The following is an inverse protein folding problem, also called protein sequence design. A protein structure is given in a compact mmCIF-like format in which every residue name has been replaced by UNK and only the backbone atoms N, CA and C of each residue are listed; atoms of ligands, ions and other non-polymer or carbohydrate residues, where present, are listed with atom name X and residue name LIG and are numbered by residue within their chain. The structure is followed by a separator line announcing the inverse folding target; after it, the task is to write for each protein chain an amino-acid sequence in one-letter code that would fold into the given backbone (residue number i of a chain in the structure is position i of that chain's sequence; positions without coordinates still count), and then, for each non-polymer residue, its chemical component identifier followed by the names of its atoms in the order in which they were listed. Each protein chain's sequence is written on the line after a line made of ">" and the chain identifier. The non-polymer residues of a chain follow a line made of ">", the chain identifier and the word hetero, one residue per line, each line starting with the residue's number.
data_IF_130197674146
#
_entry.id   IF_130197674146
#
_cell.length_a   1.000
_cell.length_b   1.000
_cell.length_c   1.000
_cell.angle_alpha   90.00
_cell.angle_beta   90.00
_cell.angle_gamma   90.00
#
_symmetry.space_group_name_H-M   'P 1'
#
loop_
_entity.id
_entity.type
_entity.pdbx_description
1 polymer ?
#
# COMPACT_ATOMS: atom_id res chain seq x y z
N UNK A 1 -29.21 -59.05 -50.00
CA UNK A 1 -29.48 -58.29 -51.35
C UNK A 1 -28.71 -57.14 -51.54
N UNK A 2 -27.63 -57.24 -52.72
CA UNK A 2 -27.19 -56.30 -53.39
C UNK A 2 -26.40 -54.96 -52.18
N UNK A 3 -25.20 -54.77 -52.16
CA UNK A 3 -23.90 -54.23 -53.26
C UNK A 3 -24.44 -53.34 -53.89
N UNK A 4 -23.92 -51.98 -53.85
CA UNK A 4 -23.11 -50.89 -54.50
C UNK A 4 -22.35 -50.19 -53.92
N UNK A 5 -20.87 -50.11 -53.51
CA UNK A 5 -19.97 -49.46 -54.04
C UNK A 5 -20.27 -48.39 -54.68
N UNK A 6 -19.35 -47.14 -54.02
CA UNK A 6 -18.46 -46.14 -55.04
C UNK A 6 -17.86 -45.28 -54.27
N UNK A 7 -16.79 -45.55 -53.25
CA UNK A 7 -14.80 -44.75 -53.96
C UNK A 7 -14.91 -43.43 -53.67
N UNK A 8 -14.23 -42.66 -53.50
CA UNK A 8 -12.67 -42.70 -53.25
C UNK A 8 -12.37 -41.24 -52.02
N UNK A 9 -11.23 -41.60 -51.33
CA UNK A 9 -10.56 -40.51 -50.63
C UNK A 9 -9.68 -40.67 -50.00
N UNK A 10 -8.39 -41.66 -49.77
CA UNK A 10 -7.94 -41.28 -48.75
C UNK A 10 -6.93 -40.01 -48.63
N UNK A 11 -7.09 -39.18 -47.37
CA UNK A 11 -5.78 -38.44 -47.17
C UNK A 11 -5.78 -38.63 -45.44
N UNK A 12 -4.55 -39.67 -45.16
CA UNK A 12 -4.31 -39.66 -43.64
C UNK A 12 -3.16 -38.54 -43.90
N UNK A 13 -3.51 -37.01 -43.04
CA UNK A 13 -2.40 -36.35 -42.73
C UNK A 13 -1.81 -37.24 -41.68
N UNK A 14 -0.79 -37.33 -41.45
CA UNK A 14 0.35 -37.42 -40.62
C UNK A 14 0.20 -36.07 -39.85
N UNK A 15 -0.05 -35.79 -39.01
CA UNK A 15 0.06 -34.74 -37.75
C UNK A 15 1.21 -34.97 -37.14
N UNK A 16 1.97 -35.15 -37.70
CA UNK A 16 3.95 -34.88 -36.75
C UNK A 16 3.25 -34.24 -35.33
N UNK A 17 2.73 -33.89 -34.32
CA UNK A 17 3.01 -33.41 -32.97
C UNK A 17 4.13 -33.16 -33.02
N UNK A 18 5.08 -32.38 -33.41
CA UNK A 18 6.36 -31.76 -32.93
C UNK A 18 5.57 -31.40 -31.39
N UNK A 19 6.29 -31.92 -30.28
CA UNK A 19 6.44 -31.65 -29.30
C UNK A 19 7.08 -31.19 -29.01
N UNK A 20 7.09 -29.75 -28.74
CA UNK A 20 7.94 -28.36 -28.78
C UNK A 20 8.36 -28.93 -27.02
N UNK A 21 9.13 -29.49 -26.72
CA UNK A 21 9.18 -29.72 -25.70
C UNK A 21 10.29 -28.47 -25.17
N UNK A 22 9.85 -27.31 -24.61
CA UNK A 22 10.93 -25.89 -23.68
C UNK A 22 10.45 -26.04 -22.77
N UNK A 23 11.64 -27.32 -22.18
CA UNK A 23 11.98 -27.75 -20.99
C UNK A 23 12.80 -26.45 -21.14
N UNK A 24 12.63 -25.45 -20.76
CA UNK A 24 13.75 -24.38 -20.07
C UNK A 24 12.92 -24.34 -18.28
N UNK A 25 14.01 -25.17 -17.93
CA UNK A 25 14.02 -25.36 -16.51
C UNK A 25 14.40 -24.10 -15.46
N UNK A 26 13.84 -22.86 -14.45
CA UNK A 26 14.19 -21.65 -14.59
C UNK A 26 15.16 -22.15 -14.16
N UNK A 27 16.20 -20.75 -15.09
CA UNK A 27 17.45 -20.98 -14.36
C UNK A 27 18.02 -20.11 -12.86
N UNK A 28 18.77 -21.46 -12.14
CA UNK A 28 19.00 -21.05 -10.84
C UNK A 28 19.46 -19.50 -10.49
N UNK A 29 18.75 -18.66 -9.62
CA UNK A 29 19.62 -17.33 -9.20
C UNK A 29 20.28 -17.86 -7.51
N UNK A 30 21.48 -17.13 -8.13
CA UNK A 30 22.65 -17.40 -7.35
C UNK A 30 22.97 -15.84 -6.65
N UNK A 31 23.68 -15.36 -6.10
CA UNK A 31 24.40 -14.65 -5.01
C UNK A 31 25.78 -13.99 -6.04
N UNK A 32 25.76 -12.89 -6.16
CA UNK A 32 27.07 -12.48 -6.98
C UNK A 32 27.36 -11.35 -5.98
N UNK A 33 28.89 -10.75 -5.39
CA UNK A 33 29.63 -10.24 -4.59
C UNK A 33 30.49 -9.35 -6.06
N UNK A 34 30.91 -8.09 -5.85
CA UNK A 34 31.67 -7.35 -6.45
C UNK A 34 32.66 -6.91 -5.49
N UNK A 35 34.04 -7.15 -5.68
CA UNK A 35 35.17 -6.41 -4.63
C UNK A 35 35.68 -5.60 -5.53
N UNK A 36 37.03 -4.84 -4.71
CA UNK A 36 37.85 -3.99 -5.79
C UNK A 36 38.98 -3.51 -4.45
N UNK A 37 40.08 -3.50 -5.04
CA UNK A 37 40.95 -2.63 -4.36
C UNK A 37 41.17 -1.12 -4.17
N UNK A 38 40.93 -0.48 -3.32
CA UNK A 38 41.27 0.66 -3.70
C UNK A 38 43.07 1.14 -3.13
N UNK A 39 43.73 1.63 -4.22
CA UNK A 39 44.92 1.71 -3.94
C UNK A 39 45.43 2.95 -2.84
N UNK A 40 45.38 2.88 -2.05
CA UNK A 40 46.14 3.86 -1.47
C UNK A 40 46.76 4.89 -1.39
N UNK A 41 46.52 6.27 -1.78
CA UNK A 41 47.95 7.01 -2.16
C UNK A 41 48.37 7.73 -0.57
N UNK A 42 49.48 7.39 -0.23
CA UNK A 42 50.05 7.96 0.82
C UNK A 42 50.00 9.75 0.41
N UNK A 43 48.88 10.35 1.30
CA UNK A 43 48.84 11.71 1.18
C UNK A 43 49.52 12.28 2.75
N UNK A 44 50.69 12.67 2.71
CA UNK A 44 51.33 13.33 3.57
C UNK A 44 50.23 14.79 3.94
N UNK A 45 49.17 14.79 4.30
CA UNK A 45 48.36 16.36 4.62
C UNK A 45 47.06 16.11 4.74
N UNK A 46 46.85 16.42 6.01
CA UNK A 46 45.33 16.59 5.86
C UNK A 46 44.19 17.06 4.81
N UNK A 47 43.86 16.38 4.16
CA UNK A 47 42.58 16.33 3.32
C UNK A 47 41.59 15.37 3.77
N UNK A 48 40.46 15.49 3.83
CA UNK A 48 39.32 14.35 3.80
C UNK A 48 38.93 14.07 2.45
N UNK A 49 39.50 13.19 2.15
CA UNK A 49 38.98 11.99 0.99
C UNK A 49 38.20 11.75 0.81
N UNK A 50 37.00 11.97 0.05
CA UNK A 50 35.17 11.32 -0.07
C UNK A 50 35.75 10.34 0.14
N UNK A 51 34.77 9.30 0.29
CA UNK A 51 34.71 7.97 0.28
C UNK A 51 34.00 7.15 -0.50
N UNK A 52 34.15 6.07 -1.03
CA UNK A 52 32.84 5.51 -1.75
C UNK A 52 32.18 5.08 -1.13
N UNK A 53 30.35 5.21 -0.83
CA UNK A 53 29.37 4.45 -0.33
C UNK A 53 28.78 3.40 -1.47
N UNK A 54 28.92 3.85 -2.28
CA UNK A 54 28.07 2.35 -3.32
C UNK A 54 28.55 2.40 -4.56
N UNK A 55 28.16 1.37 -5.56
CA UNK A 55 28.64 0.97 -6.60
C UNK A 55 27.34 1.08 -7.53
N UNK A 56 27.48 1.96 -8.63
CA UNK A 56 26.79 1.89 -9.79
C UNK A 56 27.63 1.19 -11.10
N UNK A 57 26.64 -0.01 -10.93
CA UNK A 57 27.22 -0.96 -12.30
C UNK A 57 25.76 -1.65 -13.42
N UNK A 58 26.90 -1.44 -14.54
CA UNK A 58 25.67 -1.85 -15.62
C UNK A 58 26.04 -3.12 -16.46
N UNK A 59 25.25 -4.42 -16.28
CA UNK A 59 25.52 -5.89 -16.64
C UNK A 59 24.74 -5.85 -18.11
N UNK A 60 24.92 -6.82 -18.98
CA UNK A 60 24.62 -7.69 -20.22
C UNK A 60 24.74 -9.00 -19.96
N UNK A 61 23.85 -9.64 -20.49
CA UNK A 61 24.04 -11.24 -20.80
C UNK A 61 24.72 -11.53 -22.06
N UNK A 62 24.93 -13.17 -22.22
CA UNK A 62 25.73 -13.24 -23.03
C UNK A 62 25.15 -12.82 -24.77
N UNK A 63 23.65 -12.78 -24.80
CA UNK A 63 23.13 -11.62 -26.10
C UNK A 63 23.25 -10.50 -25.99
N UNK A 64 23.81 -9.80 -25.37
CA UNK A 64 23.89 -8.33 -25.03
C UNK A 64 22.83 -7.53 -25.13
N UNK A 65 21.64 -7.99 -24.35
CA UNK A 65 20.67 -7.97 -23.91
C UNK A 65 20.90 -7.16 -22.15
N UNK A 66 20.62 -5.94 -21.72
CA UNK A 66 20.63 -5.56 -20.38
C UNK A 66 19.87 -6.23 -19.32
N UNK A 67 21.05 -6.04 -18.79
CA UNK A 67 20.16 -7.19 -16.91
C UNK A 67 20.24 -6.34 -15.83
N UNK A 68 21.45 -5.13 -15.64
CA UNK A 68 21.20 -4.20 -14.68
C UNK A 68 21.78 -3.32 -15.57
N UNK A 69 21.05 -1.89 -15.56
CA UNK A 69 21.77 -0.32 -16.15
C UNK A 69 21.88 0.35 -14.98
N UNK A 70 22.77 1.12 -14.40
CA UNK A 70 23.33 1.83 -13.27
C UNK A 70 22.52 1.65 -12.62
N UNK A 71 22.85 0.03 -11.94
CA UNK A 71 21.77 -0.32 -10.38
C UNK A 71 23.28 0.57 -9.42
N UNK A 72 22.44 1.00 -8.71
CA UNK A 72 23.15 1.02 -7.68
C UNK A 72 23.10 -0.24 -6.03
N UNK A 73 24.42 -0.58 -5.86
CA UNK A 73 24.54 -1.43 -4.72
C UNK A 73 25.59 -0.50 -3.54
N UNK A 74 24.90 -0.80 -2.57
CA UNK A 74 25.83 -0.30 -1.03
C UNK A 74 27.00 -1.09 -1.08
N UNK A 75 27.84 -0.40 -0.90
CA UNK A 75 29.15 -1.43 -0.06
C UNK A 75 29.67 -1.54 1.94
N UNK A 76 29.94 -2.79 1.84
CA UNK A 76 30.22 -2.87 2.86
C UNK A 76 31.90 -2.87 2.87
N UNK A 77 32.87 -2.19 3.94
CA UNK A 77 33.48 -2.43 4.36
C UNK A 77 33.95 -3.61 5.45
N UNK A 78 35.01 -4.24 5.24
CA UNK A 78 35.42 -5.42 5.72
C UNK A 78 36.96 -5.52 5.89
N UNK A 79 37.38 -4.71 7.35
CA UNK A 79 38.73 -4.16 7.28
C UNK A 79 39.16 -3.30 6.26
N UNK A 80 40.28 -3.81 5.19
CA UNK A 80 40.50 -2.42 4.47
C UNK A 80 40.19 -3.31 3.16
N UNK A 81 39.10 -4.23 3.21
CA UNK A 81 38.88 -4.12 1.85
C UNK A 81 37.20 -4.00 1.69
N UNK A 82 36.51 -3.20 0.68
CA UNK A 82 35.57 -3.01 0.32
C UNK A 82 35.02 -3.80 -0.54
N UNK A 83 33.28 -4.17 -0.79
CA UNK A 83 32.65 -5.11 -1.48
C UNK A 83 31.79 -4.76 -1.36
N UNK A 84 30.87 -5.28 -2.51
CA UNK A 84 29.13 -4.79 -2.43
C UNK A 84 28.30 -5.56 -1.33
N UNK A 85 27.48 -5.20 -1.08
CA UNK A 85 25.74 -6.39 -1.22
C UNK A 85 25.59 -7.36 -1.90
N UNK A 86 25.58 -8.63 -1.45
CA UNK A 86 25.61 -9.58 -2.87
C UNK A 86 24.23 -9.04 -3.29
N UNK A 87 24.34 -9.33 -4.93
CA UNK A 87 23.47 -9.07 -6.43
C UNK A 87 23.02 -10.49 -6.11
N UNK A 88 21.50 -10.57 -6.48
CA UNK A 88 20.89 -11.99 -7.41
C UNK A 88 20.98 -11.67 -8.72
N UNK A 89 21.58 -12.65 -9.59
CA UNK A 89 22.03 -13.28 -10.80
C UNK A 89 21.84 -14.35 -10.98
N UNK A 90 20.47 -14.52 -11.75
CA UNK A 90 20.54 -16.39 -12.70
C UNK A 90 21.73 -16.61 -13.07
N UNK A 91 22.03 -18.28 -13.02
CA UNK A 91 22.85 -18.76 -13.54
C UNK A 91 23.30 -18.50 -15.24
N UNK A 92 24.83 -18.15 -15.73
CA UNK A 92 24.91 -17.49 -16.78
C UNK A 92 25.85 -16.86 -17.32
N UNK A 93 25.91 -16.14 -18.24
CA UNK A 93 27.61 -15.74 -18.92
C UNK A 93 27.00 -14.23 -19.19
N UNK A 94 27.81 -13.13 -18.50
CA UNK A 94 27.23 -11.81 -18.39
C UNK A 94 28.80 -11.19 -18.13
N UNK A 95 28.41 -9.70 -19.37
CA UNK A 95 29.73 -8.82 -19.20
C UNK A 95 28.87 -7.45 -18.49
N UNK A 96 30.19 -6.97 -17.29
CA UNK A 96 30.19 -5.92 -16.76
C UNK A 96 30.28 -4.85 -18.18
N UNK A 97 29.22 -3.92 -18.33
CA UNK A 97 29.51 -2.32 -19.14
C UNK A 97 30.03 -1.44 -18.72
N UNK A 98 29.57 -0.84 -17.12
CA UNK A 98 30.01 -0.07 -16.23
C UNK A 98 30.64 -0.32 -14.86
N UNK A 99 31.20 0.22 -14.65
CA UNK A 99 31.99 -0.03 -13.26
C UNK A 99 32.65 0.92 -12.40
N UNK A 100 31.50 2.08 -11.58
CA UNK A 100 32.00 3.62 -10.75
C UNK A 100 31.77 3.33 -9.77
N UNK A 101 32.19 4.10 -8.73
CA UNK A 101 32.41 4.02 -7.74
C UNK A 101 31.80 5.49 -7.05
N UNK A 102 31.04 5.77 -6.43
CA UNK A 102 29.90 6.47 -6.01
C UNK A 102 30.04 7.36 -4.95
N UNK A 103 30.04 8.37 -4.44
CA UNK A 103 29.60 8.94 -2.81
C UNK A 103 28.19 9.11 -2.75
N UNK A 104 27.78 9.57 -1.30
CA UNK A 104 26.83 9.42 -0.72
C UNK A 104 25.44 10.98 -1.84
N UNK A 105 26.30 11.47 -2.36
CA UNK A 105 26.20 12.74 -3.47
C UNK A 105 25.88 12.21 -4.79
N UNK A 106 26.19 10.84 -5.21
CA UNK A 106 26.42 10.53 -6.23
C UNK A 106 27.10 10.59 -7.13
N UNK A 107 28.42 11.43 -6.89
CA UNK A 107 29.78 12.25 -7.87
C UNK A 107 30.68 10.99 -7.86
N UNK A 108 31.09 10.55 -9.11
CA UNK A 108 31.60 9.64 -8.96
C UNK A 108 33.21 9.86 -8.85
N UNK A 109 33.65 8.82 -7.95
CA UNK A 109 35.14 9.23 -6.94
C UNK A 109 36.09 7.83 -7.89
N UNK A 110 35.79 6.67 -8.50
CA UNK A 110 36.45 5.79 -9.32
C UNK A 110 35.36 5.18 -10.45
N UNK A 111 36.62 4.95 -11.38
CA UNK A 111 35.92 4.04 -12.57
C UNK A 111 36.77 3.46 -12.89
N UNK A 112 36.31 2.10 -13.29
CA UNK A 112 36.94 1.11 -14.30
C UNK A 112 36.71 1.95 -15.80
N UNK A 113 38.49 2.06 -16.18
CA UNK A 113 38.09 1.97 -17.75
C UNK A 113 37.86 1.25 -18.94
N UNK A 114 37.38 1.34 -20.10
CA UNK A 114 36.65 0.90 -21.15
C UNK A 114 38.20 0.85 -22.03
N UNK A 115 38.09 -0.61 -22.38
CA UNK A 115 38.47 -0.79 -23.25
C UNK A 115 39.30 0.07 -24.61
N UNK A 116 40.58 0.27 -24.98
CA UNK A 116 40.51 1.32 -26.51
C UNK A 116 40.34 3.03 -25.56
N UNK A 117 40.05 3.13 -23.94
CA UNK A 117 40.22 4.26 -23.43
C UNK A 117 41.66 4.32 -23.06
N UNK A 118 41.87 5.71 -22.97
CA UNK A 118 43.50 6.22 -22.75
C UNK A 118 44.18 5.60 -21.33
N UNK A 119 43.55 5.32 -20.01
CA UNK A 119 43.65 4.53 -18.96
C UNK A 119 43.46 3.10 -19.27
N UNK A 120 43.11 2.14 -19.87
CA UNK A 120 43.08 1.05 -20.50
C UNK A 120 43.96 0.14 -19.64
N UNK A 121 45.36 0.79 -20.20
CA UNK A 121 46.60 0.02 -19.15
C UNK A 121 46.73 0.53 -18.28
N UNK A 122 45.27 1.27 -17.29
CA UNK A 122 45.66 1.13 -15.68
C UNK A 122 45.33 0.00 -14.94
N UNK A 123 44.51 -0.81 -15.51
CA UNK A 123 43.78 -1.83 -15.36
C UNK A 123 44.07 -3.11 -15.93
N UNK A 124 43.84 -4.49 -14.70
CA UNK A 124 44.41 -5.98 -15.92
C UNK A 124 42.92 -6.29 -16.18
N UNK A 125 42.00 -5.82 -15.79
CA UNK A 125 40.55 -6.18 -16.61
C UNK A 125 39.89 -5.16 -17.02
N UNK A 126 39.92 -4.47 -18.12
CA UNK A 126 39.58 -3.08 -18.39
C UNK A 126 37.83 -3.33 -19.23
N UNK A 127 36.71 -2.29 -18.81
CA UNK A 127 35.20 -2.87 -19.22
C UNK A 127 35.45 -2.83 -20.94
N UNK A 128 34.73 -4.01 -21.71
CA UNK A 128 33.62 -4.64 -21.22
C UNK A 128 34.43 -6.28 -20.73
N UNK A 129 34.10 -6.46 -18.90
CA UNK A 129 34.61 -7.24 -18.73
C UNK A 129 33.45 -9.17 -18.35
N UNK A 130 34.00 -9.66 -18.45
CA UNK A 130 33.03 -10.99 -18.85
C UNK A 130 33.28 -12.03 -17.56
N UNK A 131 32.43 -12.23 -17.40
CA UNK A 131 32.13 -13.10 -15.54
C UNK A 131 30.83 -14.49 -16.01
N UNK A 132 31.04 -15.55 -15.43
CA UNK A 132 29.74 -16.55 -15.15
C UNK A 132 29.55 -17.02 -13.98
N UNK A 133 28.23 -16.92 -13.94
CA UNK A 133 27.49 -17.66 -12.66
C UNK A 133 26.70 -18.72 -12.57
N UNK A 134 27.78 -20.00 -11.55
CA UNK A 134 27.08 -20.89 -11.83
C UNK A 134 26.85 -21.81 -10.95
N UNK A 135 26.14 -22.63 -10.43
CA UNK A 135 24.97 -23.06 -10.00
C UNK A 135 26.01 -23.58 -8.66
N UNK A 136 25.19 -23.22 -7.21
CA UNK A 136 26.18 -23.87 -6.32
C UNK A 136 27.38 -23.23 -5.55
N UNK A 137 27.66 -22.10 -6.39
CA UNK A 137 28.80 -21.19 -6.07
C UNK A 137 28.59 -19.92 -5.56
N UNK A 138 29.23 -19.05 -4.72
CA UNK A 138 29.42 -17.34 -4.36
C UNK A 138 29.98 -16.77 -5.00
N UNK A 139 29.84 -16.22 -6.06
CA UNK A 139 30.38 -15.43 -7.70
C UNK A 139 31.36 -14.39 -6.72
N UNK A 140 32.33 -14.23 -6.43
CA UNK A 140 32.95 -12.63 -6.21
C UNK A 140 34.09 -12.76 -7.75
N UNK A 141 33.48 -11.50 -8.44
CA UNK A 141 33.86 -10.67 -9.15
C UNK A 141 35.27 -9.48 -8.59
N UNK A 142 36.10 -9.91 -8.87
CA UNK A 142 37.43 -8.98 -8.26
C UNK A 142 37.55 -7.39 -9.79
N UNK A 143 37.58 -6.35 -9.61
CA UNK A 143 37.94 -5.39 -10.70
C UNK A 143 38.71 -4.64 -9.89
N UNK A 144 39.37 -3.63 -10.58
CA UNK A 144 40.14 -2.97 -10.29
C UNK A 144 39.89 -1.45 -10.65
N UNK A 145 39.42 -0.46 -10.28
CA UNK A 145 39.18 1.14 -10.49
C UNK A 145 40.90 2.24 -10.04
N UNK A 146 40.08 3.85 -10.98
CA UNK A 146 41.16 4.17 -11.02
C UNK A 146 40.35 5.35 -10.67
N UNK A 147 41.15 6.42 -9.92
CA UNK A 147 40.66 7.69 -9.23
C UNK A 147 40.15 8.31 -10.22
N UNK A 148 39.33 9.05 -10.30
CA UNK A 148 38.83 10.21 -11.68
C UNK A 148 38.76 11.37 -11.48
N UNK A 149 39.37 11.79 -9.87
CA UNK A 149 39.85 13.14 -9.43
C UNK A 149 40.79 14.00 -10.65
N UNK A 150 41.85 13.70 -11.25
CA UNK A 150 42.68 14.21 -12.24
C UNK A 150 42.62 13.66 -13.66
N UNK A 151 41.12 13.25 -13.98
CA UNK A 151 40.79 12.59 -15.64
C UNK A 151 39.84 13.01 -15.48
N UNK A 152 39.14 13.62 -17.15
CA UNK A 152 38.35 13.59 -17.44
C UNK A 152 37.51 11.92 -17.90
N UNK A 153 35.90 12.00 -17.82
CA UNK A 153 35.08 10.34 -18.38
C UNK A 153 35.37 10.23 -19.86
N UNK A 154 36.15 10.94 -21.19
CA UNK A 154 36.92 10.31 -21.98
C UNK A 154 37.91 9.94 -21.51
N UNK A 155 38.65 9.86 -21.05
CA UNK A 155 40.01 9.12 -20.33
C UNK A 155 39.58 7.70 -20.33
N UNK A 156 38.77 7.36 -19.57
CA UNK A 156 37.99 5.87 -18.94
C UNK A 156 37.52 5.26 -20.16
N UNK A 157 36.60 6.22 -21.37
CA UNK A 157 35.77 5.98 -22.52
C UNK A 157 34.58 6.20 -22.19
N UNK A 158 34.05 6.82 -20.90
CA UNK A 158 32.58 7.66 -20.68
C UNK A 158 32.30 8.69 -21.92
N UNK A 159 31.46 8.77 -22.08
CA UNK A 159 30.54 10.04 -22.46
C UNK A 159 30.54 11.53 -21.13
N UNK A 160 30.00 11.44 -20.13
CA UNK A 160 30.12 11.84 -19.20
C UNK A 160 29.84 10.39 -17.11
N UNK A 161 30.12 11.44 -16.48
CA UNK A 161 29.98 10.60 -15.23
C UNK A 161 28.98 11.01 -14.91
N UNK A 162 27.84 11.87 -15.12
CA UNK A 162 26.32 12.26 -15.04
C UNK A 162 25.59 11.70 -15.24
N UNK A 163 25.34 10.26 -14.38
CA UNK A 163 24.38 8.95 -14.19
C UNK A 163 22.78 9.65 -13.62
N UNK A 164 22.25 9.77 -14.27
CA UNK A 164 20.88 9.83 -14.10
C UNK A 164 20.45 8.66 -13.50
N UNK A 165 20.24 8.26 -11.79
CA UNK A 165 19.77 7.30 -11.43
C UNK A 165 18.16 7.70 -11.40
N UNK A 166 17.67 6.42 -12.06
CA UNK A 166 16.14 6.22 -12.63
C UNK A 166 15.60 5.24 -11.44
N UNK A 167 15.37 5.50 -10.29
CA UNK A 167 14.65 5.10 -8.97
C UNK A 167 12.95 4.28 -9.98
N UNK A 168 12.45 3.48 -9.35
CA UNK A 168 11.32 3.09 -9.70
C UNK A 168 10.66 2.24 -8.58
N UNK A 169 9.54 2.77 -8.44
CA UNK A 169 8.51 2.34 -7.75
C UNK A 169 7.42 1.32 -8.27
N UNK A 170 7.21 0.51 -7.81
CA UNK A 170 5.71 -0.66 -8.47
C UNK A 170 4.71 -0.21 -7.23
N UNK A 171 4.04 0.20 -8.02
CA UNK A 171 2.13 0.69 -6.87
C UNK A 171 1.17 0.06 -8.17
N UNK A 172 0.31 -0.92 -6.84
CA UNK A 172 -0.93 -1.56 -7.44
C UNK A 172 -2.07 -0.60 -6.78
N UNK A 173 -3.07 -0.34 -7.28
CA UNK A 173 -4.45 0.53 -7.14
C UNK A 173 -5.43 -0.50 -7.53
N UNK A 174 -5.98 -0.15 -5.63
CA UNK A 174 -7.26 -1.12 -5.13
C UNK A 174 -8.39 0.07 -5.12
N UNK A 175 -9.54 -0.59 -5.47
CA UNK A 175 -10.89 -0.24 -5.10
C UNK A 175 -11.53 -1.08 -4.35
N UNK A 176 -12.03 -1.42 -3.72
CA UNK A 176 -13.39 -1.62 -2.91
C UNK A 176 -15.20 -1.80 -3.84
N UNK A 177 -15.05 -3.05 -4.20
CA UNK A 177 -16.37 -3.42 -5.08
C UNK A 177 -17.30 -4.41 -4.12
N UNK A 178 -18.13 -3.77 -3.16
CA UNK A 178 -19.61 -5.60 -2.89
C UNK A 178 -18.57 -5.97 -1.75
N UNK A 179 -17.29 -5.39 -1.52
CA UNK A 179 -16.56 -5.99 -0.60
C UNK A 179 -15.10 -6.90 -0.50
N UNK A 180 -15.18 -6.92 -1.63
CA UNK A 180 -13.75 -7.16 -2.43
C UNK A 180 -12.59 -5.90 -3.04
N UNK A 181 -11.21 -6.32 -3.32
CA UNK A 181 -10.39 -5.50 -3.50
C UNK A 181 -10.11 -5.78 -5.67
N UNK A 182 -10.71 -4.78 -5.79
CA UNK A 182 -9.98 -5.13 -7.47
C UNK A 182 -9.03 -3.90 -7.65
N UNK A 183 -8.36 -4.30 -8.53
CA UNK A 183 -7.40 -3.25 -9.36
C UNK A 183 -8.11 -1.95 -9.92
N UNK A 184 -7.56 -1.23 -10.67
CA UNK A 184 -8.59 -0.15 -10.80
C UNK A 184 -7.25 0.66 -11.60
N UNK A 185 -7.71 1.51 -12.41
CA UNK A 185 -7.11 2.25 -13.08
C UNK A 185 -7.31 3.89 -12.36
N UNK A 186 -6.43 4.64 -12.56
CA UNK A 186 -5.91 6.14 -11.95
C UNK A 186 -5.09 6.61 -12.47
N UNK A 187 -4.89 8.10 -11.70
CA UNK A 187 -3.37 9.03 -12.20
C UNK A 187 -2.56 9.17 -10.87
N UNK A 188 -1.58 8.98 -10.87
CA UNK A 188 -0.25 9.21 -9.55
C UNK A 188 0.30 10.72 -9.98
N UNK A 189 0.66 10.99 -9.27
CA UNK A 189 1.90 12.50 -9.26
C UNK A 189 2.25 11.92 -8.02
N UNK A 190 4.12 12.55 -8.25
CA UNK A 190 4.92 12.13 -7.41
C UNK A 190 5.72 13.65 -7.55
N UNK A 191 5.78 14.27 -6.06
CA UNK A 191 6.63 15.26 -5.81
C UNK A 191 7.71 15.21 -4.97
N UNK A 192 8.47 15.83 -4.83
CA UNK A 192 9.88 15.91 -4.19
C UNK A 192 9.92 17.79 -3.55
N UNK A 193 9.27 18.18 -2.48
CA UNK A 193 8.85 19.75 -1.66
C UNK A 193 7.88 19.65 -2.44
N UNK A 194 8.05 21.27 -3.49
CA UNK A 194 7.09 22.01 -4.27
C UNK A 194 6.88 21.61 -5.39
N UNK A 195 8.29 20.35 -5.96
CA UNK A 195 8.53 20.21 -7.66
C UNK A 195 8.05 18.57 -8.11
N UNK A 196 6.87 18.67 -8.70
CA UNK A 196 6.50 17.21 -9.29
C UNK A 196 7.39 16.64 -10.51
N UNK A 197 7.62 15.66 -10.03
CA UNK A 197 8.76 14.70 -10.04
C UNK A 197 8.39 13.66 -11.32
N UNK A 198 7.29 13.44 -11.02
CA UNK A 198 6.48 12.87 -12.21
C UNK A 198 4.79 12.85 -12.41
N UNK A 199 4.79 12.33 -13.09
CA UNK A 199 2.73 11.89 -13.61
C UNK A 199 2.73 11.00 -14.54
N UNK A 200 1.84 9.99 -13.70
CA UNK A 200 1.50 8.70 -14.25
C UNK A 200 0.22 8.37 -15.03
N UNK A 201 0.05 7.75 -15.53
CA UNK A 201 -1.56 6.98 -15.75
C UNK A 201 -1.44 5.50 -15.48
N UNK A 202 -1.85 5.16 -14.67
CA UNK A 202 -2.00 4.08 -13.87
C UNK A 202 -3.00 2.97 -14.29
N UNK A 203 -2.54 1.89 -14.58
CA UNK A 203 -3.34 0.75 -15.39
C UNK A 203 -3.63 -0.42 -14.58
N UNK A 204 -5.18 -0.92 -14.11
CA UNK A 204 -5.48 -2.10 -13.90
C UNK A 204 -4.69 -3.55 -13.08
N UNK A 205 -3.41 -3.01 -12.97
CA UNK A 205 -2.33 -3.88 -12.91
C UNK A 205 -1.34 -3.30 -11.64
N UNK A 206 -0.27 -3.96 -11.37
CA UNK A 206 0.64 -3.56 -10.72
C UNK A 206 1.78 -2.37 -12.30
N UNK A 207 1.75 -1.47 -11.74
CA UNK A 207 2.53 0.05 -12.58
C UNK A 207 4.04 -0.07 -12.21
N UNK A 208 4.55 0.19 -12.82
CA UNK A 208 6.52 0.64 -12.52
C UNK A 208 6.30 2.47 -12.87
N UNK A 209 6.61 2.84 -11.39
CA UNK A 209 6.85 4.72 -11.39
C UNK A 209 8.21 4.89 -11.81
N UNK A 210 8.74 4.91 -12.67
CA UNK A 210 9.99 5.24 -13.08
C UNK A 210 10.58 7.20 -12.47
N UNK A 211 11.40 7.42 -11.60
CA UNK A 211 12.06 8.66 -11.53
C UNK A 211 12.98 8.73 -11.21
N UNK A 212 13.35 10.11 -11.36
CA UNK A 212 15.23 10.69 -11.37
C UNK A 212 14.90 11.09 -9.42
N UNK A 213 15.83 10.76 -8.89
CA UNK A 213 16.27 11.52 -7.50
C UNK A 213 16.83 10.83 -6.61
N UNK A 214 16.92 11.87 -4.94
CA UNK A 214 17.97 11.21 -4.33
C UNK A 214 16.96 9.83 -3.51
N UNK A 215 17.62 8.89 -3.35
CA UNK A 215 16.83 7.60 -2.74
C UNK A 215 16.46 7.98 -0.75
N UNK A 216 17.19 8.95 -0.15
CA UNK A 216 17.34 9.55 0.88
C UNK A 216 16.15 10.38 0.76
N UNK A 217 16.02 10.90 0.04
CA UNK A 217 14.87 12.49 0.30
C UNK A 217 13.93 11.63 0.37
N UNK A 218 12.96 12.88 1.12
CA UNK A 218 11.33 12.47 0.95
C UNK A 218 10.61 12.61 -0.19
N UNK A 219 9.44 11.96 -0.50
CA UNK A 219 8.47 12.06 -2.02
C UNK A 219 7.02 12.00 -1.42
N UNK A 220 6.35 13.06 -2.45
CA UNK A 220 4.72 12.84 -1.72
C UNK A 220 4.14 12.14 -3.03
N UNK A 221 3.97 10.86 -2.64
CA UNK A 221 2.48 9.96 -3.95
C UNK A 221 1.17 10.50 -3.88
N UNK A 222 0.64 11.30 -4.95
CA UNK A 222 -0.16 11.09 -4.53
C UNK A 222 -1.71 10.72 -5.69
N UNK A 223 -2.70 9.43 -5.48
CA UNK A 223 -3.37 8.76 -6.24
C UNK A 223 -4.20 9.43 -6.10
N UNK A 224 -5.13 9.43 -7.76
CA UNK A 224 -5.98 10.08 -7.81
C UNK A 224 -7.12 9.66 -8.68
N UNK A 225 -8.40 9.33 -8.34
CA UNK A 225 -9.23 8.67 -9.44
C UNK A 225 -10.57 9.67 -8.91
N UNK A 226 -11.89 9.58 -10.15
CA UNK A 226 -12.53 10.43 -10.27
C UNK A 226 -13.94 9.62 -9.17
N UNK A 227 -14.19 10.37 -8.21
CA UNK A 227 -15.60 9.86 -7.59
C UNK A 227 -14.59 9.49 -6.24
N UNK A 228 -13.61 9.01 -6.46
CA UNK A 228 -13.11 8.40 -4.47
C UNK A 228 -11.98 9.69 -4.23
N UNK A 229 -12.14 9.72 -2.61
CA UNK A 229 -10.90 9.81 -1.80
C UNK A 229 -9.40 10.11 -2.33
N UNK A 230 -8.71 11.14 -2.62
CA UNK A 230 -7.27 11.49 -3.09
C UNK A 230 -6.57 10.64 -1.97
N UNK A 231 -5.62 9.46 -2.49
CA UNK A 231 -4.50 8.84 -1.60
C UNK A 231 -3.23 10.26 -1.40
N UNK A 232 -2.88 10.43 -0.27
CA UNK A 232 -1.52 10.84 -0.53
C UNK A 232 -1.07 9.89 1.02
N UNK A 233 0.53 10.26 0.37
CA UNK A 233 1.61 8.71 1.37
C UNK A 233 2.74 10.64 1.38
N UNK A 234 3.17 10.33 1.92
CA UNK A 234 4.70 10.60 1.97
C UNK A 234 5.70 10.09 2.75
N UNK A 235 7.10 9.23 1.94
CA UNK A 235 7.70 8.91 2.64
C UNK A 235 9.40 8.98 1.85
N UNK A 236 10.34 8.33 2.66
CA UNK A 236 11.74 8.44 2.39
C UNK A 236 11.66 6.82 1.62
N UNK A 237 12.68 7.04 0.08
CA UNK A 237 12.16 6.19 -0.70
C UNK A 237 12.78 4.71 -0.31
N UNK A 238 14.23 4.61 -0.02
CA UNK A 238 14.90 4.09 0.43
C UNK A 238 14.35 2.94 1.56
N UNK A 239 13.73 3.64 2.37
CA UNK A 239 12.82 3.36 3.49
C UNK A 239 11.60 2.40 3.09
N UNK A 240 10.68 3.30 2.24
CA UNK A 240 9.55 2.62 1.68
C UNK A 240 10.28 1.21 0.80
N UNK A 241 10.61 1.21 0.16
CA UNK A 241 11.36 0.27 -0.48
C UNK A 241 12.09 -0.98 0.51
N UNK A 242 12.98 -0.56 1.50
CA UNK A 242 12.75 -1.32 2.42
C UNK A 242 11.87 -2.29 3.38
N UNK A 243 10.95 -1.52 3.65
CA UNK A 243 9.61 -2.56 3.82
C UNK A 243 8.50 -2.73 3.32
N UNK A 244 8.65 -2.60 1.95
CA UNK A 244 7.63 -3.37 1.03
C UNK A 244 8.19 -4.30 0.53
N UNK A 245 9.99 -5.00 1.22
CA UNK A 245 10.40 -5.98 0.74
C UNK A 245 10.06 -6.66 -0.47
N UNK A 246 10.12 -6.02 -2.02
CA UNK A 246 10.37 -5.94 -3.27
C UNK A 246 8.25 -6.16 -3.48
N UNK A 247 7.47 -6.02 -2.85
CA UNK A 247 5.83 -5.88 -3.09
C UNK A 247 5.92 -4.83 -3.64
N UNK A 248 4.92 -4.67 -4.17
CA UNK A 248 4.25 -3.13 -4.54
C UNK A 248 3.82 -2.55 -3.62
N UNK A 249 4.02 -1.07 -3.60
CA UNK A 249 3.03 -0.44 -2.81
C UNK A 249 1.63 -0.95 -2.99
N UNK A 250 0.54 -0.72 -1.92
CA UNK A 250 -0.55 -1.20 -2.45
C UNK A 250 -1.55 -0.24 -2.08
N UNK A 251 -1.98 0.34 -3.01
CA UNK A 251 -2.99 1.49 -2.96
C UNK A 251 -4.06 1.63 -2.58
N UNK A 252 -5.17 1.81 -1.36
CA UNK A 252 -6.53 1.48 -1.58
C UNK A 252 -7.28 2.82 -1.14
N UNK A 253 -8.06 2.94 -2.56
CA UNK A 253 -9.07 4.18 -2.91
C UNK A 253 -10.21 4.08 -2.21
N UNK A 254 -10.96 4.59 -1.08
CA UNK A 254 -12.28 4.76 -0.66
C UNK A 254 -12.96 5.71 -0.87
N UNK A 255 -14.18 5.24 -1.05
CA UNK A 255 -15.21 6.23 -1.65
C UNK A 255 -16.19 5.79 -0.54
N UNK A 256 -17.46 6.85 -0.69
CA UNK A 256 -18.68 6.59 0.36
C UNK A 256 -19.45 5.65 -0.83
N UNK A 257 -19.65 4.30 -0.13
CA UNK A 257 -20.46 3.44 -0.15
C UNK A 257 -21.24 2.55 0.86
N UNK A 258 -22.86 2.19 0.07
CA UNK A 258 -23.59 1.66 1.29
C UNK A 258 -23.93 0.27 0.05
N UNK A 259 -23.81 -0.78 0.83
CA UNK A 259 -24.19 -2.34 0.43
C UNK A 259 -25.95 -2.55 0.73
N UNK A 260 -26.68 -1.97 -0.14
CA UNK A 260 -27.91 -2.91 0.61
C UNK A 260 -28.81 -4.24 -0.20
N UNK A 261 -29.16 -5.18 0.67
CA UNK A 261 -29.88 -6.23 0.03
C UNK A 261 -31.34 -5.57 0.38
N UNK A 262 -32.16 -5.36 -0.79
CA UNK A 262 -33.68 -5.45 -0.44
C UNK A 262 -34.63 -6.47 -0.24
N UNK A 263 -34.22 -7.81 -0.46
CA UNK A 263 -34.69 -8.84 -0.42
C UNK A 263 -34.51 -9.31 1.60
N UNK A 264 -33.68 -8.28 1.94
CA UNK A 264 -33.19 -8.75 3.46
C UNK A 264 -33.72 -7.80 4.22
N UNK A 265 -34.11 -7.48 5.99
CA UNK A 265 -34.33 -6.25 6.28
C UNK A 265 -36.28 -6.02 6.46
N UNK A 266 -36.45 -5.01 6.75
CA UNK A 266 -37.92 -4.68 6.48
C UNK A 266 -38.75 -3.62 5.99
N UNK A 267 -37.96 -3.40 4.92
CA UNK A 267 -38.33 -2.73 3.87
C UNK A 267 -38.06 -2.30 2.41
N UNK A 268 -38.03 -2.05 1.24
CA UNK A 268 -37.35 -1.57 0.23
C UNK A 268 -36.90 -0.19 0.55
N UNK A 269 -37.41 0.73 1.38
CA UNK A 269 -37.48 2.14 1.64
C UNK A 269 -35.89 2.30 2.51
N UNK A 270 -34.64 2.95 1.92
CA UNK A 270 -33.21 3.78 2.51
C UNK A 270 -33.84 4.76 2.91
N UNK A 271 -33.21 5.20 4.04
CA UNK A 271 -33.41 6.99 4.39
C UNK A 271 -31.79 6.93 5.69
N UNK A 272 -31.34 7.68 5.11
CA UNK A 272 -30.08 8.27 5.38
C UNK A 272 -30.22 9.76 6.21
N UNK A 273 -29.93 10.04 6.81
CA UNK A 273 -29.64 11.50 7.54
C UNK A 273 -28.53 11.71 7.31
N UNK A 274 -27.93 12.97 6.29
CA UNK A 274 -26.32 13.29 6.63
C UNK A 274 -26.39 14.71 6.59
N UNK A 275 -25.28 15.09 7.83
CA UNK A 275 -25.09 16.45 7.82
C UNK A 275 -23.96 16.77 7.34
N UNK A 276 -23.47 18.46 6.98
CA UNK A 276 -22.40 18.19 6.35
C UNK A 276 -22.02 19.98 6.43
N UNK A 277 -21.07 20.18 6.09
CA UNK A 277 -21.20 21.56 5.61
C UNK A 277 -21.62 22.45 4.68
N UNK A 278 -22.08 23.90 5.43
CA UNK A 278 -22.50 24.66 4.35
C UNK A 278 -22.07 24.69 2.92
N UNK A 279 -22.78 24.85 1.97
CA UNK A 279 -22.95 24.77 0.64
C UNK A 279 -21.88 23.28 0.12
N UNK A 280 -21.98 22.36 0.49
CA UNK A 280 -21.90 21.15 0.37
C UNK A 280 -22.63 20.57 -0.55
N UNK A 281 -22.39 19.95 -1.64
CA UNK A 281 -23.47 19.35 -2.79
C UNK A 281 -22.61 17.85 -2.74
N UNK A 282 -23.90 17.19 -2.94
CA UNK A 282 -23.53 15.52 -3.20
C UNK A 282 -24.64 14.77 -4.20
N UNK A 283 -24.51 13.95 -4.79
CA UNK A 283 -24.64 13.39 -6.20
C UNK A 283 -24.83 11.72 -5.12
N UNK A 284 -26.05 11.26 -5.31
CA UNK A 284 -26.38 9.98 -4.74
C UNK A 284 -26.81 8.90 -6.25
N UNK A 285 -26.02 8.00 -6.51
CA UNK A 285 -26.30 6.82 -7.62
C UNK A 285 -26.93 5.99 -6.45
N UNK A 286 -28.01 5.73 -6.68
CA UNK A 286 -29.03 4.05 -5.93
C UNK A 286 -28.69 3.02 -6.31
N UNK A 287 -27.62 2.78 -7.46
CA UNK A 287 -27.34 1.33 -7.83
C UNK A 287 -28.09 0.60 -9.04
N UNK A 288 -29.74 1.41 -8.83
CA UNK A 288 -30.68 0.60 -9.40
C UNK A 288 -30.82 1.35 -11.08
N UNK A 289 -29.73 2.19 -11.08
CA UNK A 289 -30.21 3.60 -12.56
C UNK A 289 -30.59 4.14 -12.41
N UNK A 290 -30.91 4.42 -11.10
CA UNK A 290 -31.93 6.00 -10.42
C UNK A 290 -30.91 6.96 -9.73
N UNK A 291 -30.86 7.86 -10.08
CA UNK A 291 -29.63 8.69 -9.19
C UNK A 291 -30.77 10.34 -8.11
N UNK A 292 -30.13 10.98 -7.82
CA UNK A 292 -30.29 12.08 -7.01
C UNK A 292 -28.92 12.80 -6.36
N UNK A 293 -29.98 14.59 -6.45
CA UNK A 293 -28.71 15.14 -5.93
C UNK A 293 -29.48 15.98 -4.92
N UNK A 294 -28.35 15.92 -3.94
CA UNK A 294 -28.65 16.19 -2.20
C UNK A 294 -29.93 15.21 -1.40
N UNK A 295 -30.86 14.46 -2.05
CA UNK A 295 -31.39 13.42 -1.50
C UNK A 295 -31.21 11.87 -0.94
N UNK A 296 -31.01 11.96 0.25
CA UNK A 296 -30.41 11.02 0.65
C UNK A 296 -31.32 9.68 1.64
N UNK A 297 -32.55 9.63 0.44
CA UNK A 297 -34.22 8.45 0.43
C UNK A 297 -34.29 8.24 -0.37
N UNK A 298 -34.49 6.89 -0.23
CA UNK A 298 -34.97 5.81 -1.99
C UNK A 298 -36.06 5.24 -2.00
N UNK A 299 -36.82 4.60 -2.72
CA UNK A 299 -37.43 3.25 -2.89
C UNK A 299 -37.31 2.43 -3.34
N UNK A 300 -37.02 1.09 -3.57
CA UNK A 300 -36.33 0.36 -4.45
C UNK A 300 -37.57 -0.09 -4.95
N UNK A 301 -37.81 -0.84 -6.61
CA UNK A 301 -38.71 -1.16 -6.67
C UNK A 301 -38.92 -2.40 -7.12
N UNK A 302 -37.47 -3.14 -7.16
CA UNK A 302 -37.40 -4.33 -7.53
C UNK A 302 -36.47 -4.98 -5.94
N UNK A 303 -36.45 -6.29 -6.06
CA UNK A 303 -35.78 -6.96 -4.98
C UNK A 303 -34.63 -7.65 -5.14
N UNK A 304 -33.31 -6.95 -4.92
CA UNK A 304 -31.96 -6.93 -5.33
C UNK A 304 -31.31 -6.88 -4.38
N UNK A 305 -29.62 -6.78 -4.82
CA UNK A 305 -28.35 -5.94 -3.94
C UNK A 305 -28.25 -4.90 -5.12
N UNK A 306 -28.09 -3.38 -4.06
CA UNK A 306 -27.58 -2.07 -4.62
C UNK A 306 -26.79 -1.68 -3.71
N UNK A 307 -25.67 -1.46 -4.80
CA UNK A 307 -24.25 -0.05 -3.87
C UNK A 307 -24.79 0.65 -4.26
N UNK A 308 -25.17 2.05 -3.28
CA UNK A 308 -25.16 2.97 -3.00
C UNK A 308 -23.90 3.70 -2.86
N UNK A 309 -23.98 5.04 -4.00
CA UNK A 309 -22.77 5.41 -4.16
C UNK A 309 -22.65 6.72 -3.86
N UNK A 310 -22.32 7.70 -3.32
CA UNK A 310 -22.14 8.92 -2.55
C UNK A 310 -21.28 9.92 -3.50
N UNK A 311 -20.95 10.69 -4.20
CA UNK A 311 -19.91 11.57 -4.70
C UNK A 311 -20.12 12.92 -4.34
N UNK A 312 -19.22 13.84 -5.07
CA UNK A 312 -19.40 15.12 -4.42
C UNK A 312 -18.37 15.67 -3.63
N UNK A 313 -19.04 16.56 -2.01
CA UNK A 313 -17.93 17.52 -1.31
C UNK A 313 -18.04 15.99 -0.31
N UNK A 314 -17.52 14.94 -0.54
CA UNK A 314 -17.99 13.71 0.75
C UNK A 314 -17.00 14.04 1.48
N UNK A 315 -15.95 14.31 1.80
CA UNK A 315 -14.92 14.66 3.33
C UNK A 315 -15.46 15.62 3.73
N UNK A 316 -16.83 16.87 3.32
CA UNK A 316 -17.72 17.84 4.41
C UNK A 316 -18.53 16.97 5.24
N UNK A 317 -19.23 15.69 4.95
CA UNK A 317 -20.15 15.09 5.74
C UNK A 317 -19.33 15.21 7.01
N UNK A 318 -20.05 15.47 8.21
CA UNK A 318 -19.78 15.79 10.28
C UNK A 318 -20.57 14.57 10.27
N UNK A 319 -21.86 14.42 9.96
CA UNK A 319 -23.07 12.99 10.34
C UNK A 319 -23.39 12.14 9.53
N UNK A 320 -23.81 10.93 10.01
CA UNK A 320 -24.02 10.01 9.18
C UNK A 320 -25.10 9.28 10.80
N UNK A 321 -26.94 9.83 10.33
CA UNK A 321 -27.62 8.91 11.13
C UNK A 321 -28.60 7.83 9.80
N UNK A 322 -28.24 6.29 10.48
CA UNK A 322 -29.41 5.24 9.83
C UNK A 322 -30.10 5.12 10.98
N UNK A 323 -31.26 4.75 10.49
CA UNK A 323 -31.93 4.66 11.71
C UNK A 323 -33.05 4.09 11.34
N UNK A 324 -33.98 2.84 12.22
CA UNK A 324 -34.92 2.22 11.88
C UNK A 324 -35.52 1.30 10.36
N UNK A 325 -36.14 0.73 9.82
CA UNK A 325 -37.22 0.04 9.41
C UNK A 325 -36.39 0.23 8.20
N UNK A 326 -35.10 -0.78 7.49
CA UNK A 326 -34.56 -0.08 6.26
C UNK A 326 -34.16 -1.90 5.78
N UNK A 327 -33.95 -1.49 4.09
CA UNK A 327 -33.25 -2.87 3.87
C UNK A 327 -31.53 -3.08 5.04
N UNK A 328 -31.42 -4.63 4.51
CA UNK A 328 -30.15 -5.21 5.38
C UNK A 328 -29.53 -4.03 4.95
N UNK A 329 -28.46 -3.20 5.56
CA UNK A 329 -26.76 -3.13 4.87
C UNK A 329 -25.99 -4.11 5.11
N UNK A 330 -25.47 -4.90 4.25
CA UNK A 330 -24.43 -5.64 3.98
C UNK A 330 -23.03 -5.31 4.27
N UNK A 331 -22.60 -4.19 3.85
CA UNK A 331 -21.40 -3.54 3.69
C UNK A 331 -21.16 -1.95 3.73
N UNK A 332 -20.69 -0.84 4.32
CA UNK A 332 -20.45 0.51 4.51
C UNK A 332 -18.93 0.91 4.41
N UNK A 333 -18.75 1.96 3.62
CA UNK A 333 -17.42 2.23 3.26
C UNK A 333 -17.32 3.52 4.00
N UNK A 334 -16.90 4.11 5.15
CA UNK A 334 -17.05 5.37 5.34
C UNK A 334 -15.19 5.92 5.71
N UNK A 335 -14.61 4.95 4.94
CA UNK A 335 -13.44 5.97 5.06
C UNK A 335 -13.04 7.54 4.45
N UNK A 336 -13.72 7.71 3.19
CA UNK A 336 -13.82 8.72 2.57
C UNK A 336 -13.82 10.05 3.50
N UNK A 337 -14.44 9.45 4.63
CA UNK A 337 -15.64 10.67 4.90
C UNK A 337 -14.32 11.55 6.61
N UNK A 338 -13.76 12.16 6.08
CA UNK A 338 -12.63 12.75 7.04
C UNK A 338 -12.59 13.18 8.20
N UNK A 339 -14.13 14.29 7.83
CA UNK A 339 -14.62 15.00 8.93
C UNK A 339 -15.72 14.50 9.31
N UNK A 340 -15.49 12.84 9.50
CA UNK A 340 -16.90 12.35 10.20
C UNK A 340 -16.89 12.49 11.91
N UNK A 341 -17.47 13.31 12.20
CA UNK A 341 -17.88 13.43 13.51
C UNK A 341 -18.23 12.59 14.33
N UNK A 342 -19.49 12.34 13.64
CA UNK A 342 -20.78 11.54 14.19
C UNK A 342 -21.44 10.25 13.21
N UNK A 343 -21.45 8.81 14.10
CA UNK A 343 -21.18 7.83 13.23
C UNK A 343 -22.70 6.99 13.38
N UNK A 344 -23.40 6.85 13.62
CA UNK A 344 -25.08 6.41 14.19
C UNK A 344 -26.03 5.21 13.59
N UNK A 345 -25.93 4.23 13.51
CA UNK A 345 -27.04 3.18 12.88
C UNK A 345 -27.38 2.40 14.06
N UNK A 346 -28.44 3.24 13.90
CA UNK A 346 -29.39 2.48 15.60
C UNK A 346 -30.12 1.82 14.99
N UNK A 347 -31.23 0.31 15.25
CA UNK A 347 -31.83 -0.58 15.14
C UNK A 347 -31.60 -0.78 13.17
N UNK A 348 -30.76 -0.92 12.65
CA UNK A 348 -29.85 -0.48 11.76
C UNK A 348 -29.88 -2.55 11.46
N UNK A 349 -30.20 -3.44 10.44
CA UNK A 349 -29.98 -4.12 10.10
C UNK A 349 -28.61 -4.30 8.94
N UNK A 350 -27.30 -4.30 10.22
CA UNK A 350 -26.25 -4.48 9.79
C UNK A 350 -25.43 -3.03 10.10
N UNK A 351 -24.32 -2.95 9.19
CA UNK A 351 -23.65 -4.35 8.50
C UNK A 351 -22.85 -5.62 9.75
N UNK A 352 -22.22 -6.42 9.44
CA UNK A 352 -21.75 -7.32 10.02
C UNK A 352 -20.32 -6.70 10.76
N UNK A 353 -19.69 -5.42 10.07
CA UNK A 353 -18.53 -5.38 10.07
C UNK A 353 -18.62 -3.66 9.69
N UNK A 354 -17.86 -3.05 11.09
CA UNK A 354 -17.69 -1.35 10.44
C UNK A 354 -16.59 -1.08 10.56
N UNK A 355 -15.72 -0.36 10.01
CA UNK A 355 -14.55 0.35 10.02
C UNK A 355 -14.13 1.74 10.02
N UNK A 356 -14.36 1.93 11.47
CA UNK A 356 -14.03 3.65 11.42
C UNK A 356 -13.14 4.33 11.63
N UNK A 357 -11.90 3.40 11.37
CA UNK A 357 -9.94 3.83 11.55
C UNK A 357 -9.97 4.54 11.19
N UNK A 358 -10.07 5.06 10.04
CA UNK A 358 -9.24 6.15 9.43
C UNK A 358 -10.59 7.81 9.55
N UNK A 359 -11.42 7.51 10.26
CA UNK A 359 -12.91 9.24 11.07
C UNK A 359 -11.91 9.69 12.39
N UNK A 360 -10.76 9.74 12.33
CA UNK A 360 -10.27 10.40 13.52
C UNK A 360 -11.06 11.39 14.24
N UNK A 361 -11.75 12.63 13.33
CA UNK A 361 -12.67 13.14 14.05
C UNK A 361 -13.70 12.85 14.95
N UNK A 362 -14.30 11.80 14.86
CA UNK A 362 -15.13 10.70 15.64
C UNK A 362 -15.43 11.55 16.97
N UNK A 363 -16.67 11.88 17.21
CA UNK A 363 -16.96 12.37 18.67
C UNK A 363 -18.31 11.25 19.53
N UNK A 364 -19.11 11.31 18.73
CA UNK A 364 -20.31 10.47 19.05
C UNK A 364 -20.59 9.19 18.01
N UNK A 365 -20.67 7.66 18.38
CA UNK A 365 -20.52 6.94 17.71
C UNK A 365 -21.52 5.60 18.02
N UNK A 366 -22.78 5.14 17.75
CA UNK A 366 -24.06 4.91 18.15
C UNK A 366 -24.35 3.08 16.87
N UNK A 367 -24.38 2.33 18.04
CA UNK A 367 -25.19 1.24 16.84
C UNK A 367 -25.95 0.45 17.66
N UNK A 368 -26.70 1.17 18.08
CA UNK A 368 -27.82 0.48 19.32
C UNK A 368 -28.96 -0.30 18.45
N UNK A 369 -28.81 -1.75 19.00
CA UNK A 369 -29.42 -2.80 18.33
C UNK A 369 -29.30 -3.30 17.42
N UNK A 370 -28.37 -3.34 16.71
CA UNK A 370 -28.01 -4.42 15.63
C UNK A 370 -27.58 -5.83 16.15
N UNK A 371 -27.92 -6.25 15.33
CA UNK A 371 -28.17 -7.99 16.29
C UNK A 371 -27.11 -8.62 15.03
N UNK A 372 -26.11 -7.97 13.93
CA UNK A 372 -25.50 -8.57 13.51
C UNK A 372 -24.53 -8.54 12.96
N UNK A 373 -24.08 -7.04 13.79
CA UNK A 373 -22.79 -6.38 14.10
C UNK A 373 -21.95 -7.12 14.84
N UNK A 374 -20.42 -7.27 14.46
CA UNK A 374 -19.53 -8.43 14.72
C UNK A 374 -18.41 -7.62 15.13
N UNK A 375 -17.95 -6.70 14.35
CA UNK A 375 -17.15 -6.20 14.06
C UNK A 375 -16.73 -4.58 14.62
N UNK A 376 -15.81 -3.41 15.68
CA UNK A 376 -16.36 -2.42 15.20
C UNK A 376 -14.48 -1.64 15.15
N UNK A 377 -13.92 -1.08 14.19
CA UNK A 377 -13.02 -0.79 14.31
C UNK A 377 -12.65 0.82 14.50
N UNK A 378 -12.51 1.35 15.29
CA UNK A 378 -12.40 2.92 16.02
C UNK A 378 -11.06 2.94 15.51
N UNK A 379 -10.98 4.55 15.54
CA UNK A 379 -9.55 4.98 15.07
C UNK A 379 -9.06 4.77 16.96
N UNK A 380 -7.55 4.89 16.39
CA UNK A 380 -6.30 4.30 17.27
C UNK A 380 -6.27 5.99 18.20
N UNK A 381 -6.05 7.26 17.84
CA UNK A 381 -6.54 8.29 18.25
C UNK A 381 -7.94 8.69 17.81
N UNK A 382 -8.48 9.07 18.79
CA UNK A 382 -9.73 9.41 18.59
C UNK A 382 -10.65 10.74 19.68
N UNK A 383 -11.59 10.99 19.81
CA UNK A 383 -11.95 11.92 20.58
C UNK A 383 -13.74 11.34 21.13
N UNK A 384 -14.08 10.35 21.03
CA UNK A 384 -15.09 10.18 21.17
C UNK A 384 -15.33 10.26 22.91
N UNK A 385 -16.97 10.94 23.12
CA UNK A 385 -17.10 10.99 24.41
C UNK A 385 -18.55 10.92 24.09
N UNK A 386 -19.17 9.72 23.45
CA UNK A 386 -20.22 9.21 23.43
C UNK A 386 -20.16 7.86 22.79
N UNK A 387 -20.49 6.82 23.39
CA UNK A 387 -20.63 5.73 23.03
C UNK A 387 -21.43 4.61 23.07
N UNK A 388 -22.22 3.92 22.24
CA UNK A 388 -23.64 3.25 22.55
C UNK A 388 -23.54 2.47 21.84
N UNK A 389 -23.58 1.03 22.13
CA UNK A 389 -23.71 -0.31 21.69
C UNK A 389 -24.75 -0.97 22.23
N UNK A 390 -25.74 -0.66 22.96
CA UNK A 390 -26.94 -0.98 23.68
C UNK A 390 -27.65 -1.96 23.07
N UNK A 391 -28.16 -2.70 23.22
CA UNK A 391 -28.95 -3.98 22.86
C UNK A 391 -28.67 -5.42 22.47
N UNK A 392 -29.21 -6.02 21.60
CA UNK A 392 -28.34 -7.65 20.81
C UNK A 392 -27.61 -7.46 20.07
N UNK A 393 -26.49 -7.09 20.31
CA UNK A 393 -25.27 -6.65 19.63
C UNK A 393 -24.59 -8.21 19.52
N UNK A 394 -23.88 -9.06 18.72
CA UNK A 394 -22.97 -10.13 18.71
C UNK A 394 -21.73 -9.63 18.28
N UNK A 395 -21.36 -8.63 19.57
CA UNK A 395 -19.60 -8.41 19.91
C UNK A 395 -19.39 -9.64 20.46
N UNK A 396 -17.98 -9.72 20.19
CA UNK A 396 -17.38 -10.63 21.25
C UNK A 396 -16.29 -9.54 22.50
N UNK A 397 -15.92 -10.43 23.29
CA UNK A 397 -15.98 -9.99 24.49
C UNK A 397 -14.53 -9.36 24.00
N UNK A 398 -13.58 -9.89 23.09
CA UNK A 398 -12.55 -9.27 22.50
C UNK A 398 -12.56 -7.79 21.81
N UNK A 399 -13.44 -7.46 21.27
CA UNK A 399 -14.21 -6.70 20.50
C UNK A 399 -14.65 -5.74 21.27
N UNK A 400 -15.14 -5.69 22.11
CA UNK A 400 -15.59 -4.97 23.67
C UNK A 400 -14.56 -4.72 24.17
N UNK A 401 -13.83 -5.80 24.67
CA UNK A 401 -12.39 -5.10 25.44
C UNK A 401 -11.60 -4.04 24.17
N UNK A 402 -11.20 -4.09 22.60
CA UNK A 402 -10.80 -3.06 22.17
C UNK A 402 -11.40 -1.76 22.17
N UNK A 403 -12.87 -1.84 21.88
CA UNK A 403 -13.58 -0.62 22.03
C UNK A 403 -13.37 -0.04 23.60
N UNK A 404 -13.52 -0.28 24.15
CA UNK A 404 -13.41 0.21 25.70
C UNK A 404 -11.27 0.37 25.90
N UNK A 405 -10.79 -0.35 25.78
CA UNK A 405 -9.57 0.03 25.46
C UNK A 405 -9.24 1.88 24.58
N UNK A 406 -9.96 1.62 23.60
CA UNK A 406 -9.19 2.96 22.37
C UNK A 406 -10.47 4.35 23.05
N UNK A 407 -11.25 4.26 24.21
CA UNK A 407 -12.25 5.00 24.25
C UNK A 407 -11.29 5.46 26.00
N UNK A 408 -10.93 4.76 26.56
CA UNK A 408 -10.12 5.24 27.48
C UNK A 408 -8.73 5.33 27.47
N UNK A 409 -8.32 4.76 26.62
CA UNK A 409 -6.98 5.71 25.83
C UNK A 409 -6.76 7.08 25.55
N UNK A 410 -8.03 7.67 24.75
CA UNK A 410 -8.17 8.63 24.68
C UNK A 410 -8.94 9.66 25.29
N UNK A 411 -9.41 9.36 26.51
CA UNK A 411 -10.03 10.09 27.71
C UNK A 411 -8.72 10.15 28.50
N UNK A 412 -7.92 9.47 28.82
CA UNK A 412 -6.43 10.14 29.95
C UNK A 412 -5.53 10.54 28.80
N UNK A 413 -5.53 10.10 27.80
CA UNK A 413 -4.68 11.32 26.96
C UNK A 413 -4.98 12.59 26.55
N UNK A 414 -6.21 12.88 26.40
CA UNK A 414 -6.61 14.28 26.03
C UNK A 414 -7.49 14.66 26.91
N UNK A 415 -7.65 14.07 28.59
CA UNK A 415 -8.34 14.11 29.48
C UNK A 415 -9.42 14.65 29.00
N UNK A 416 -10.56 13.53 28.33
CA UNK A 416 -11.75 13.86 28.09
C UNK A 416 -13.02 13.30 29.39
N UNK A 417 -14.02 14.26 29.30
CA UNK A 417 -14.63 13.99 30.40
C UNK A 417 -15.96 13.95 30.44
N UNK A 418 -16.65 13.69 31.45
CA UNK A 418 -18.51 13.72 31.13
C UNK A 418 -18.80 12.98 29.88
N UNK A 419 -18.26 11.87 28.95
CA UNK A 419 -18.33 11.21 28.22
C UNK A 419 -19.70 10.31 28.99
N UNK A 420 -20.07 9.39 27.96
CA UNK A 420 -21.32 8.60 27.98
C UNK A 420 -20.86 7.40 27.06
N UNK A 421 -20.71 6.14 28.01
CA UNK A 421 -20.66 4.51 27.26
C UNK A 421 -21.91 4.13 27.33
N UNK A 422 -22.91 3.33 26.71
CA UNK A 422 -23.77 2.37 26.61
C UNK A 422 -23.77 1.22 26.18
N UNK A 423 -23.46 0.69 27.00
CA UNK A 423 -23.44 -1.04 27.11
C UNK A 423 -24.26 -2.11 27.14
N UNK A 424 -25.56 -1.96 28.11
CA UNK A 424 -26.39 -2.79 28.36
C UNK A 424 -26.87 -3.28 27.38
N UNK A 425 -27.02 -4.85 27.49
CA UNK A 425 -27.80 -6.08 26.21
C UNK A 425 -29.09 -5.74 25.98
N UNK A 426 -29.61 -4.46 26.27
CA UNK A 426 -30.98 -4.41 26.25
C UNK A 426 -31.10 -3.15 26.05
N UNK A 427 -31.45 -2.27 25.16
CA UNK A 427 -31.86 -0.56 24.75
C UNK A 427 -33.31 -0.58 25.45
N UNK A 428 -34.21 -1.40 25.82
CA UNK A 428 -35.46 -1.04 26.08
C UNK A 428 -35.28 -1.05 27.23
N UNK A 429 -35.51 -2.06 27.86
CA UNK A 429 -35.09 -2.71 29.32
C UNK A 429 -33.99 -2.95 30.04
N UNK A 430 -33.85 -2.12 30.93
CA UNK A 430 -32.31 -2.08 31.26
C UNK A 430 -32.43 -3.70 32.18
N UNK A 431 -31.16 -4.69 31.53
CA UNK A 431 -30.89 -6.10 32.04
C UNK A 431 -29.65 -5.83 32.80
N UNK A 432 -29.11 -4.69 32.95
CA UNK A 432 -27.45 -4.69 34.21
C UNK A 432 -26.71 -5.44 33.62
N UNK A 433 -27.05 -5.99 32.35
CA UNK A 433 -25.69 -7.21 32.09
C UNK A 433 -24.89 -6.28 30.73
N UNK A 434 -23.59 -6.62 30.79
CA UNK A 434 -23.03 -5.81 29.61
C UNK A 434 -22.82 -6.61 27.95
N UNK A 435 -23.07 -6.25 27.19
CA UNK A 435 -22.81 -6.60 25.72
C UNK A 435 -21.25 -6.95 25.57
N UNK A 436 -21.25 -8.81 24.85
CA UNK A 436 -19.94 -9.75 24.75
C UNK A 436 -19.19 -9.21 25.85
N UNK A 437 -19.23 -9.93 27.34
CA UNK A 437 -19.29 -9.30 28.40
C UNK A 437 -18.02 -8.87 28.82
N UNK A 438 -17.47 -7.25 29.03
CA UNK A 438 -16.10 -7.31 28.96
C UNK A 438 -15.34 -7.93 30.04
N UNK A 439 -14.06 -8.25 29.47
CA UNK A 439 -13.03 -8.69 30.38
C UNK A 439 -12.64 -7.92 31.85
N UNK A 440 -12.28 -8.53 33.10
CA UNK A 440 -12.24 -7.84 33.85
C UNK A 440 -11.12 -6.62 34.33
N UNK A 441 -10.10 -6.32 33.41
CA UNK A 441 -9.38 -5.47 32.57
C UNK A 441 -10.01 -4.32 32.02
N UNK A 442 -11.01 -4.64 31.20
CA UNK A 442 -11.85 -3.45 30.72
C UNK A 442 -12.92 -2.90 31.69
N UNK A 443 -13.43 -3.78 32.49
CA UNK A 443 -14.20 -3.39 33.77
C UNK A 443 -13.53 -2.67 34.55
N UNK A 444 -12.43 -2.45 34.84
CA UNK A 444 -11.60 -1.27 35.70
C UNK A 444 -11.11 -0.31 34.96
N UNK A 445 -11.00 -0.36 33.55
CA UNK A 445 -11.17 1.01 32.78
C UNK A 445 -12.52 1.82 32.44
N UNK A 446 -13.25 1.04 32.03
CA UNK A 446 -14.88 1.49 32.79
C UNK A 446 -15.00 2.23 34.23
N UNK A 447 -14.71 1.84 35.10
CA UNK A 447 -14.84 2.09 36.62
C UNK A 447 -13.52 3.82 36.82
N UNK A 448 -12.39 3.06 36.16
CA UNK A 448 -11.46 4.55 36.00
C UNK A 448 -12.13 5.62 35.04
N UNK A 449 -12.97 5.84 34.08
CA UNK A 449 -13.53 6.34 33.16
C UNK A 449 -14.60 7.34 33.96
N UNK A 450 -15.76 6.35 34.67
CA UNK A 450 -16.65 6.78 35.55
C UNK A 450 -15.78 7.95 37.19
N UNK A 451 -14.93 7.03 37.86
CA UNK A 451 -14.37 7.82 38.80
C UNK A 451 -13.54 8.90 38.40
N UNK A 452 -12.70 8.99 37.52
CA UNK A 452 -11.97 9.59 37.25
C UNK A 452 -11.81 10.52 36.41
N UNK A 453 -12.72 10.62 35.00
CA UNK A 453 -13.22 10.96 34.10
C UNK A 453 -15.15 11.45 34.04
N UNK A 454 -15.17 11.54 34.83
CA UNK A 454 -16.73 11.46 35.06
C UNK A 454 -17.81 11.39 34.40
N UNK A 455 -17.69 9.87 33.54
CA UNK A 455 -18.13 9.60 32.24
C UNK A 455 -19.47 8.87 33.32
N UNK A 456 -20.32 8.77 32.52
CA UNK A 456 -21.67 8.14 32.69
C UNK A 456 -21.79 6.57 32.06
N UNK A 457 -21.78 5.91 32.63
CA UNK A 457 -21.46 3.94 31.94
C UNK A 457 -22.82 3.23 32.42
N UNK A 458 -23.37 2.83 31.72
CA UNK A 458 -24.69 1.81 31.81
C UNK A 458 -24.57 0.52 30.95
N UNK A 459 -23.99 -0.63 31.71
CA UNK A 459 -24.64 -0.73 33.11
C UNK A 459 -23.49 -0.25 34.30
N UNK A 460 -23.65 0.37 35.10
CA UNK A 460 -22.42 0.48 35.90
C UNK A 460 -21.62 -0.57 36.34
N UNK A 461 -20.46 0.03 35.86
CA UNK A 461 -19.16 -1.28 36.63
C UNK A 461 -18.83 -1.89 37.60
N UNK A 462 -19.43 -0.90 38.91
CA UNK A 462 -19.17 -1.19 40.30
C UNK A 462 -20.39 -1.90 41.30
N UNK A 463 -21.64 -2.55 39.63
CA UNK A 463 -22.91 -2.58 40.75
C UNK A 463 -22.78 -4.61 40.82
#
# INVERSE_FOLDING_TARGET
>A
MKKLLFWIGVLTVGASLQQCKTESSPAAIQSVQFSFGLRSQPSGGRTETAEPTALLISIENSAGDPVFTHKRINLLHVGSSVMTEPVQLPTGTYNITEFLLVDDAGVVLYATPKVGSPLASAVTHPLPYAFTVSADDVTTVVMEVVDVSQNTPEDFGYATFDINLVNTLQVAVFINTGGELVLTTATAILDHGDEVVGNYSLEAKTNILPFAGDPQASYRLIVIKEGFKTYVKDFIYSELLATLNGAPLQVVLHQFTILVNTAEGFTADFRMSVGALEGSTFHVDWGDGTSSDDVFEHTYTTVDRFEITITGDVESIISIRLAYDQPKIEAIDVQALTNLNEFWAVLTPGPISIDLSQNTQLTSVAFAGDRILHHVLLPAANTISYMDIQGPIDLSTAEVDDIIQKIHDSAVLRNTRNGRFLLDKNWAIPTNEMVGPPSSISVEMLRDLKENYGWSIVPDPGA
#
